data_IF_182080379393
#
_entry.id   IF_182080379393
#
_cell.length_a   1.000
_cell.length_b   1.000
_cell.length_c   1.000
_cell.angle_alpha   90.00
_cell.angle_beta   90.00
_cell.angle_gamma   90.00
#
_symmetry.space_group_name_H-M   'P 1'
#
loop_
_entity.id
_entity.type
_entity.pdbx_description
1 polymer ?
#
# COMPACT_ATOMS: atom_id res chain seq x y z
N UNK A 1 13.57 -16.45 18.00
CA UNK A 1 12.33 -15.99 18.20
C UNK A 1 12.12 -15.46 19.34
N UNK A 2 11.02 -14.90 19.76
CA UNK A 2 11.20 -13.56 21.02
C UNK A 2 9.46 -13.31 21.69
N UNK A 3 9.24 -13.27 22.90
CA UNK A 3 8.16 -13.45 23.59
C UNK A 3 7.92 -11.99 24.31
N UNK A 4 6.99 -11.41 24.26
CA UNK A 4 6.26 -9.88 25.23
C UNK A 4 5.23 -10.28 25.72
N UNK A 5 5.23 -10.18 26.83
CA UNK A 5 3.86 -10.14 27.84
C UNK A 5 3.19 -8.93 27.24
N UNK A 6 1.93 -9.15 26.33
CA UNK A 6 0.66 -8.01 26.21
C UNK A 6 0.61 -7.07 27.85
N UNK A 7 0.86 -6.13 27.90
CA UNK A 7 0.72 -4.74 28.59
C UNK A 7 1.15 -3.31 28.10
N UNK A 8 0.63 -2.59 28.70
CA UNK A 8 0.05 -0.98 28.23
C UNK A 8 1.32 -0.44 28.22
N UNK A 9 2.77 -0.80 29.11
CA UNK A 9 3.78 -0.28 29.60
C UNK A 9 5.04 -1.52 28.53
N UNK A 10 4.64 -2.44 28.04
CA UNK A 10 5.42 -3.68 27.96
C UNK A 10 6.56 -2.97 26.42
N UNK A 11 6.49 -1.84 25.55
CA UNK A 11 7.36 -1.12 24.92
C UNK A 11 6.91 0.08 24.92
N UNK A 12 8.33 0.96 24.35
CA UNK A 12 7.58 1.84 23.16
C UNK A 12 8.17 2.10 21.78
N UNK A 13 7.66 3.03 20.70
CA UNK A 13 8.02 3.44 20.10
C UNK A 13 7.84 4.34 18.66
N UNK A 14 8.00 4.40 17.82
CA UNK A 14 8.05 5.69 17.11
C UNK A 14 7.76 5.45 15.29
N UNK A 15 7.27 5.90 14.59
CA UNK A 15 7.19 5.69 13.01
C UNK A 15 6.94 6.97 12.47
N UNK A 16 7.64 6.63 10.91
CA UNK A 16 7.41 8.08 10.51
C UNK A 16 7.21 7.66 9.35
N UNK A 17 6.77 8.97 8.28
CA UNK A 17 6.90 8.55 6.83
C UNK A 17 6.69 9.84 5.80
N UNK A 18 7.82 10.11 4.77
CA UNK A 18 8.10 11.17 4.38
C UNK A 18 7.72 10.83 2.50
N UNK A 19 7.20 11.86 2.02
CA UNK A 19 6.67 12.02 0.48
C UNK A 19 6.77 12.95 -0.10
N UNK A 20 7.14 13.33 -1.08
CA UNK A 20 6.95 14.41 -2.12
C UNK A 20 6.25 13.74 -3.68
N UNK A 21 4.81 14.22 -3.61
CA UNK A 21 4.55 14.23 -5.43
C UNK A 21 4.55 15.22 -6.20
N UNK A 22 4.81 15.27 -7.48
CA UNK A 22 4.85 15.87 -8.80
C UNK A 22 3.30 15.41 -9.79
N UNK A 23 2.83 16.47 -9.92
CA UNK A 23 1.79 16.42 -11.30
C UNK A 23 2.11 17.45 -11.74
N UNK A 24 1.70 16.92 -13.17
CA UNK A 24 2.17 17.90 -14.43
C UNK A 24 0.97 17.76 -14.98
N UNK A 25 -0.40 18.59 -15.50
CA UNK A 25 -1.18 18.41 -15.94
C UNK A 25 -1.06 19.14 -17.54
N UNK A 26 -2.29 18.32 -18.43
CA UNK A 26 -2.43 18.92 -19.68
C UNK A 26 -2.58 20.47 -20.61
N UNK A 27 -3.46 20.86 -19.74
CA UNK A 27 -3.50 22.38 -19.60
C UNK A 27 -3.02 23.35 -18.36
N UNK A 28 -2.89 24.35 -18.54
CA UNK A 28 -2.43 25.63 -17.46
C UNK A 28 -3.11 25.47 -16.01
N UNK A 29 -2.23 24.84 -15.11
CA UNK A 29 -2.71 24.79 -14.05
C UNK A 29 -3.49 25.96 -13.26
N UNK A 30 -3.02 27.05 -14.02
CA UNK A 30 -3.13 28.41 -13.30
C UNK A 30 -5.05 28.41 -12.86
N UNK A 31 -4.90 29.06 -11.55
CA UNK A 31 -6.46 29.30 -11.08
C UNK A 31 -7.30 28.15 -11.68
N UNK A 32 -6.97 26.90 -11.71
CA UNK A 32 -7.89 25.62 -11.87
C UNK A 32 -8.72 26.00 -10.80
N UNK A 33 -9.99 25.74 -10.20
CA UNK A 33 -10.88 25.47 -9.27
C UNK A 33 -11.76 24.27 -9.97
N UNK A 34 -11.38 23.22 -9.25
CA UNK A 34 -12.20 21.44 -9.71
C UNK A 34 -13.82 21.64 -9.69
N UNK A 35 -14.45 21.77 -10.64
CA UNK A 35 -16.12 21.35 -10.94
C UNK A 35 -16.50 22.97 -10.35
N UNK A 36 -15.96 24.09 -10.93
CA UNK A 36 -16.51 25.22 -11.30
C UNK A 36 -16.85 25.61 -12.83
N UNK A 37 -17.15 26.64 -13.16
CA UNK A 37 -18.37 27.13 -14.51
C UNK A 37 -17.05 27.53 -14.99
N UNK A 38 -15.96 28.30 -15.08
CA UNK A 38 -14.81 28.77 -16.03
C UNK A 38 -13.91 27.40 -16.15
N UNK A 39 -13.70 26.36 -15.12
CA UNK A 39 -13.17 25.12 -15.92
C UNK A 39 -13.89 24.28 -16.27
N UNK A 40 -14.99 24.23 -16.85
CA UNK A 40 -16.04 23.67 -17.55
C UNK A 40 -16.24 22.44 -16.80
N UNK A 41 -16.78 22.55 -15.57
CA UNK A 41 -17.21 21.86 -14.21
C UNK A 41 -16.31 19.71 -14.47
N UNK A 42 -15.29 19.87 -14.97
CA UNK A 42 -14.41 18.87 -15.20
C UNK A 42 -13.41 18.56 -14.51
N UNK A 43 -13.15 17.51 -13.87
CA UNK A 43 -11.34 17.57 -13.30
C UNK A 43 -10.16 17.64 -14.71
N UNK A 44 -9.49 18.47 -14.09
CA UNK A 44 -8.71 18.43 -14.71
C UNK A 44 -7.83 17.42 -15.21
N UNK A 45 -7.43 16.82 -16.52
CA UNK A 45 -6.94 15.40 -16.54
C UNK A 45 -5.31 15.81 -16.53
N UNK A 46 -4.56 14.99 -15.35
CA UNK A 46 -3.15 14.41 -15.48
C UNK A 46 -2.49 14.05 -16.54
N UNK A 47 -1.43 14.67 -17.23
CA UNK A 47 -0.48 14.27 -18.16
C UNK A 47 0.66 13.11 -17.26
N UNK A 48 1.25 13.62 -16.06
CA UNK A 48 2.26 12.65 -15.55
C UNK A 48 1.99 13.13 -14.11
N UNK A 49 2.13 11.92 -13.36
CA UNK A 49 2.12 12.13 -11.82
C UNK A 49 2.97 11.09 -11.35
N UNK A 50 4.04 11.60 -10.56
CA UNK A 50 5.19 10.87 -9.87
C UNK A 50 5.30 11.22 -8.54
N UNK A 51 5.42 10.08 -7.45
CA UNK A 51 5.30 9.97 -6.11
C UNK A 51 6.55 9.74 -5.73
N UNK A 52 7.40 10.00 -5.02
CA UNK A 52 8.30 9.22 -4.24
C UNK A 52 8.09 9.54 -2.64
N UNK A 53 8.53 8.26 -1.92
CA UNK A 53 7.83 8.24 -0.53
C UNK A 53 8.90 7.28 0.26
N UNK A 54 9.40 7.68 1.91
CA UNK A 54 10.29 6.66 2.59
C UNK A 54 9.26 6.44 3.58
N UNK A 55 8.91 5.17 3.85
CA UNK A 55 7.44 4.63 4.47
C UNK A 55 8.46 3.47 5.56
N UNK A 56 7.75 3.69 6.67
CA UNK A 56 8.30 2.91 8.13
C UNK A 56 9.63 3.16 8.49
N UNK A 57 9.80 4.78 8.75
CA UNK A 57 11.09 4.65 9.30
C UNK A 57 10.80 4.69 10.72
N UNK A 58 11.23 3.91 11.57
CA UNK A 58 11.16 3.28 13.30
C UNK A 58 11.51 2.82 13.31
N UNK A 59 11.23 2.26 15.06
CA UNK A 59 11.72 0.96 15.41
C UNK A 59 10.53 0.65 16.97
N UNK A 60 10.70 -0.10 17.53
CA UNK A 60 9.82 -0.46 18.15
C UNK A 60 11.04 -1.09 19.36
N UNK A 61 10.64 -0.70 20.91
CA UNK A 61 11.62 -1.25 22.18
C UNK A 61 10.67 -1.92 22.71
N UNK A 62 11.14 -3.29 23.51
CA UNK A 62 10.22 -3.75 24.75
C UNK A 62 11.34 -3.91 25.94
N UNK A 63 10.75 -2.92 26.78
CA UNK A 63 11.67 -3.37 27.94
C UNK A 63 11.59 -4.36 28.62
N UNK A 64 10.46 -5.49 28.69
CA UNK A 64 10.44 -6.64 29.08
C UNK A 64 10.47 -7.55 27.54
N UNK A 65 11.31 -8.31 27.00
CA UNK A 65 10.85 -9.47 26.43
C UNK A 65 12.20 -10.50 26.52
N UNK A 66 11.34 -11.86 26.08
CA UNK A 66 12.16 -12.88 26.41
C UNK A 66 12.55 -13.38 24.54
N UNK A 67 13.84 -13.59 24.77
CA UNK A 67 14.43 -13.52 23.05
C UNK A 67 16.03 -15.06 22.99
N UNK A 68 14.96 -15.54 22.39
CA UNK A 68 16.08 -16.64 21.99
C UNK A 68 16.28 -17.02 20.50
N UNK A 69 17.34 -17.68 20.57
CA UNK A 69 18.38 -17.77 18.99
C UNK A 69 18.15 -19.19 19.29
N UNK A 70 17.64 -20.05 17.83
CA UNK A 70 17.71 -21.12 17.53
C UNK A 70 19.10 -21.53 16.69
N UNK A 71 19.33 -22.19 16.66
CA UNK A 71 20.89 -23.06 15.97
C UNK A 71 20.63 -23.95 15.47
N UNK A 72 20.27 -24.56 14.51
CA UNK A 72 19.25 -25.92 13.75
C UNK A 72 19.95 -27.37 14.67
N UNK A 73 18.64 -28.15 14.99
CA UNK A 73 18.62 -29.05 15.48
C UNK A 73 17.65 -29.48 15.49
N UNK A 74 16.31 -30.58 14.93
CA UNK A 74 15.67 -31.10 14.53
C UNK A 74 15.06 -30.62 16.62
N UNK A 75 13.96 -30.11 16.81
CA UNK A 75 13.34 -30.42 18.10
C UNK A 75 12.53 -31.77 18.34
N UNK A 76 13.17 -32.69 19.20
CA UNK A 76 12.35 -33.82 19.14
C UNK A 76 11.53 -34.04 20.50
N UNK A 77 10.49 -33.74 20.01
CA UNK A 77 9.42 -33.96 21.71
C UNK A 77 9.36 -35.22 21.91
N UNK A 78 9.57 -36.11 23.05
CA UNK A 78 9.14 -37.29 23.57
C UNK A 78 7.93 -37.09 24.48
N UNK A 79 6.86 -37.76 24.64
CA UNK A 79 5.41 -37.60 25.42
C UNK A 79 4.89 -36.28 25.06
N UNK A 80 3.56 -36.40 24.91
CA UNK A 80 2.67 -35.31 24.80
C UNK A 80 1.93 -35.69 25.85
N UNK A 81 1.19 -36.84 26.47
CA UNK A 81 0.94 -37.21 27.29
C UNK A 81 0.47 -36.20 28.51
N UNK A 82 1.55 -35.52 28.98
CA UNK A 82 1.53 -35.28 30.51
C UNK A 82 1.55 -33.90 30.73
N UNK A 83 1.11 -33.07 29.80
CA UNK A 83 1.24 -32.04 29.66
C UNK A 83 -0.28 -30.68 29.89
N UNK A 84 -0.47 -30.83 31.50
CA UNK A 84 -1.37 -29.75 31.48
C UNK A 84 -1.05 -27.93 30.96
N UNK A 85 -1.31 -27.51 29.77
CA UNK A 85 -0.62 -26.60 29.39
C UNK A 85 -1.77 -25.18 29.77
N UNK A 86 -1.72 -25.15 31.33
CA UNK A 86 -2.42 -23.89 31.69
C UNK A 86 -1.58 -22.63 31.97
N UNK A 87 -1.66 -21.83 30.46
CA UNK A 87 -1.00 -21.02 30.72
C UNK A 87 0.47 -20.48 29.95
N UNK A 88 0.62 -19.58 29.51
CA UNK A 88 2.00 -19.40 29.02
C UNK A 88 3.18 -19.74 30.09
N UNK A 89 3.36 -20.34 31.26
CA UNK A 89 4.34 -20.82 31.85
C UNK A 89 4.93 -22.20 31.47
N UNK A 90 3.09 -22.72 31.14
CA UNK A 90 3.70 -24.59 30.48
C UNK A 90 4.06 -24.33 29.22
N UNK A 91 3.74 -23.35 28.06
CA UNK A 91 4.67 -23.16 26.77
C UNK A 91 6.26 -23.05 27.24
N UNK A 92 6.53 -22.21 28.11
CA UNK A 92 7.86 -21.87 28.38
C UNK A 92 8.66 -22.82 28.93
N UNK A 93 8.29 -23.70 29.96
CA UNK A 93 8.58 -25.35 30.17
C UNK A 93 9.25 -25.94 29.24
N UNK A 94 8.42 -26.39 28.37
CA UNK A 94 8.35 -27.03 27.36
C UNK A 94 9.48 -26.71 26.89
N UNK A 95 9.67 -25.16 26.01
CA UNK A 95 10.87 -24.78 24.88
C UNK A 95 12.39 -24.68 25.69
N UNK A 96 12.14 -24.56 27.35
CA UNK A 96 13.42 -24.59 27.91
C UNK A 96 13.88 -26.22 27.65
N UNK A 97 13.00 -27.24 28.39
CA UNK A 97 13.63 -28.18 27.68
C UNK A 97 14.17 -28.96 26.32
N UNK A 98 14.14 -27.45 25.36
CA UNK A 98 14.47 -28.74 24.19
C UNK A 98 15.42 -27.64 23.46
N UNK A 99 15.83 -26.44 24.22
CA UNK A 99 16.77 -25.48 23.61
C UNK A 99 17.81 -25.06 24.69
N UNK A 100 19.23 -25.27 24.14
CA UNK A 100 20.68 -25.20 24.36
C UNK A 100 20.94 -24.41 25.07
N UNK A 101 20.54 -23.07 24.67
CA UNK A 101 20.90 -21.56 24.96
C UNK A 101 19.88 -20.74 24.81
N UNK A 102 19.57 -20.50 26.41
CA UNK A 102 18.28 -19.67 26.76
C UNK A 102 19.18 -18.27 27.44
N UNK A 103 19.42 -17.35 26.40
CA UNK A 103 19.96 -15.90 26.96
C UNK A 103 18.47 -15.27 27.11
N UNK A 104 18.26 -14.64 28.29
CA UNK A 104 17.25 -13.66 28.55
C UNK A 104 18.16 -12.48 28.95
N UNK A 105 17.90 -11.64 27.22
CA UNK A 105 18.49 -10.81 27.42
C UNK A 105 17.47 -9.72 27.58
N UNK A 106 17.71 -8.32 28.52
CA UNK A 106 17.02 -7.60 29.12
C UNK A 106 16.43 -6.41 27.62
N UNK A 107 15.29 -6.54 27.28
CA UNK A 107 14.77 -5.92 26.14
C UNK A 107 15.20 -5.94 24.76
N UNK A 108 13.98 -5.94 24.23
CA UNK A 108 14.37 -6.32 22.41
C UNK A 108 14.01 -5.30 21.39
N UNK A 109 15.09 -4.80 20.60
CA UNK A 109 14.29 -3.51 19.82
C UNK A 109 14.31 -4.32 18.19
N UNK A 110 13.28 -3.85 17.94
CA UNK A 110 12.89 -4.14 16.37
C UNK A 110 12.67 -3.12 15.13
N UNK A 111 13.51 -3.14 14.42
CA UNK A 111 13.13 -2.07 13.69
C UNK A 111 12.04 -2.22 12.66
N UNK A 112 10.76 -1.33 12.32
CA UNK A 112 11.08 -0.99 11.06
C UNK A 112 10.95 -1.42 9.68
N UNK A 113 9.78 -1.95 8.86
CA UNK A 113 10.31 -2.75 7.86
C UNK A 113 10.30 -1.72 6.69
N UNK A 114 11.46 -0.55 6.66
CA UNK A 114 11.36 0.77 6.29
C UNK A 114 11.32 0.65 4.35
N UNK A 115 11.03 1.27 3.81
CA UNK A 115 10.56 1.11 2.26
C UNK A 115 10.54 2.01 1.93
N UNK A 116 11.33 2.06 0.15
CA UNK A 116 11.10 3.19 -0.61
C UNK A 116 10.27 2.85 -1.52
N UNK A 117 9.16 3.74 -1.75
CA UNK A 117 7.83 4.11 -2.46
C UNK A 117 7.79 4.64 -3.89
N UNK A 118 7.77 4.16 -4.78
CA UNK A 118 8.16 5.08 -6.31
C UNK A 118 6.98 4.34 -6.98
N UNK A 119 6.11 5.90 -7.39
CA UNK A 119 5.22 5.64 -7.85
C UNK A 119 5.18 6.69 -9.34
N UNK A 120 4.88 6.00 -10.46
CA UNK A 120 4.53 6.79 -11.69
C UNK A 120 3.05 6.46 -12.11
N UNK A 121 2.37 7.44 -12.74
CA UNK A 121 1.03 7.53 -13.45
C UNK A 121 1.15 8.17 -14.88
N UNK A 122 1.46 7.71 -15.92
CA UNK A 122 1.23 8.59 -17.50
C UNK A 122 0.15 8.27 -18.17
N UNK A 123 -0.64 9.52 -18.52
CA UNK A 123 -1.42 9.04 -19.94
C UNK A 123 -0.50 9.32 -21.61
N UNK A 124 -0.71 8.21 -21.95
CA UNK A 124 -0.42 7.50 -23.11
C UNK A 124 -1.29 8.52 -24.12
N UNK A 125 -2.33 8.24 -24.17
CA UNK A 125 -3.58 8.58 -25.08
C UNK A 125 -4.53 9.02 -24.48
N UNK A 126 -5.63 9.59 -25.05
CA UNK A 126 -6.71 9.91 -24.62
C UNK A 126 -7.64 8.72 -23.90
N UNK A 127 -7.68 8.43 -22.87
CA UNK A 127 -8.25 7.66 -21.92
C UNK A 127 -7.35 6.54 -21.84
N UNK A 128 -5.97 6.33 -22.50
CA UNK A 128 -5.14 5.55 -21.85
C UNK A 128 -4.25 5.69 -20.64
N UNK A 129 -3.79 5.07 -19.90
CA UNK A 129 -3.38 5.51 -18.84
C UNK A 129 -2.48 4.37 -18.49
N UNK A 130 -0.51 4.52 -17.98
CA UNK A 130 -0.10 3.51 -17.55
C UNK A 130 0.38 3.94 -16.32
N UNK A 131 -0.22 2.99 -15.05
CA UNK A 131 1.03 3.53 -13.55
C UNK A 131 1.96 2.37 -13.36
N UNK A 132 3.06 2.95 -13.06
CA UNK A 132 3.82 2.08 -12.37
C UNK A 132 3.83 1.74 -10.83
N UNK A 133 4.38 1.17 -10.05
CA UNK A 133 4.82 1.25 -8.69
C UNK A 133 5.85 0.06 -8.32
N UNK A 134 6.35 0.67 -7.57
CA UNK A 134 8.03 0.20 -7.35
C UNK A 134 8.36 0.44 -6.03
N UNK A 135 7.98 -0.84 -4.76
CA UNK A 135 8.81 -0.54 -3.68
C UNK A 135 9.83 -1.67 -3.58
N UNK A 136 10.66 -0.69 -2.89
CA UNK A 136 11.78 -1.71 -2.33
C UNK A 136 11.90 -1.93 -0.95
N UNK A 137 12.57 -2.36 -0.46
CA UNK A 137 12.60 -2.82 1.04
C UNK A 137 14.07 -2.26 1.61
N UNK A 138 14.47 -1.34 2.46
CA UNK A 138 15.60 -0.64 2.49
C UNK A 138 15.93 -1.12 4.12
N UNK A 139 15.40 -2.18 4.84
CA UNK A 139 15.62 -2.75 6.19
C UNK A 139 16.85 -3.85 5.75
N UNK A 140 18.18 -3.09 6.71
CA UNK A 140 18.83 -3.70 6.97
C UNK A 140 19.37 -5.01 6.88
N UNK A 141 20.40 -6.22 6.85
CA UNK A 141 20.63 -7.57 6.50
C UNK A 141 20.76 -8.13 7.52
N UNK A 142 21.05 -7.08 9.19
CA UNK A 142 21.15 -7.69 10.52
C UNK A 142 20.73 -6.96 11.53
N UNK A 143 20.04 -8.42 12.26
CA UNK A 143 19.04 -7.89 13.37
C UNK A 143 17.40 -8.18 13.19
N UNK A 144 17.01 -8.72 14.20
CA UNK A 144 16.06 -8.78 14.39
C UNK A 144 14.31 -7.94 13.82
N UNK A 145 13.98 -8.01 12.73
CA UNK A 145 13.25 -7.19 11.72
C UNK A 145 12.24 -7.72 11.27
N UNK A 146 11.02 -6.77 11.11
CA UNK A 146 10.07 -7.07 9.67
C UNK A 146 10.55 -7.02 8.41
N UNK A 147 10.52 -7.70 7.44
CA UNK A 147 10.83 -7.82 6.36
C UNK A 147 9.65 -7.79 5.47
N UNK A 148 9.66 -6.72 4.49
CA UNK A 148 8.49 -6.10 3.58
C UNK A 148 8.88 -7.20 2.15
N UNK A 149 7.74 -7.63 1.83
CA UNK A 149 8.34 -8.28 0.23
C UNK A 149 8.39 -6.74 -1.12
N UNK A 150 9.57 -7.09 -2.05
CA UNK A 150 9.83 -5.98 -2.97
C UNK A 150 8.70 -5.87 -3.79
N UNK A 151 8.13 -5.27 -4.72
CA UNK A 151 7.38 -5.13 -5.20
C UNK A 151 7.38 -4.37 -6.62
N UNK A 152 7.15 -4.56 -7.91
CA UNK A 152 7.14 -4.53 -8.89
C UNK A 152 6.01 -3.77 -9.36
N UNK A 153 4.87 -3.08 -9.74
CA UNK A 153 3.92 -2.85 -10.64
C UNK A 153 3.82 -2.36 -11.48
N UNK A 154 2.87 -2.47 -12.87
CA UNK A 154 2.80 -2.37 -13.94
C UNK A 154 1.48 -2.27 -14.47
N UNK A 155 0.17 -1.27 -14.29
CA UNK A 155 -1.20 -1.20 -14.22
C UNK A 155 -1.58 -0.13 -15.70
N UNK A 156 -1.40 -0.87 -17.19
CA UNK A 156 -1.89 -0.24 -18.47
C UNK A 156 -3.70 -0.33 -17.58
N UNK A 157 -3.84 1.22 -18.21
CA UNK A 157 -5.39 1.14 -17.64
C UNK A 157 -6.31 1.90 -18.72
N UNK A 158 -7.66 1.66 -19.13
CA UNK A 158 -8.40 2.60 -19.84
C UNK A 158 -9.07 3.11 -19.23
N UNK A 159 -9.30 4.68 -18.96
CA UNK A 159 -10.89 4.92 -17.93
C UNK A 159 -11.13 6.62 -18.96
N UNK A 160 -12.32 6.01 -18.96
CA UNK A 160 -13.89 7.42 -19.20
C UNK A 160 -14.34 7.31 -18.08
N UNK A 161 -15.15 8.63 -18.13
CA UNK A 161 -15.72 9.10 -17.10
C UNK A 161 -17.07 8.10 -16.15
N UNK A 162 -17.17 6.96 -16.86
CA UNK A 162 -18.50 6.19 -16.30
C UNK A 162 -17.82 4.37 -16.11
N UNK A 163 -16.56 4.30 -16.98
CA UNK A 163 -16.44 3.16 -17.27
C UNK A 163 -14.57 3.25 -17.37
N UNK A 164 -14.29 2.14 -16.08
CA UNK A 164 -12.59 2.07 -16.81
C UNK A 164 -11.89 0.77 -16.59
N UNK A 165 -11.28 0.17 -17.71
CA UNK A 165 -10.79 -1.03 -17.40
C UNK A 165 -9.14 -1.23 -16.98
N UNK A 166 -8.77 -1.77 -16.15
CA UNK A 166 -7.22 -1.79 -15.72
C UNK A 166 -6.74 -3.44 -15.60
N UNK A 167 -4.91 -3.68 -16.06
CA UNK A 167 -4.73 -4.82 -15.90
C UNK A 167 -3.68 -4.48 -15.23
N UNK A 168 -3.38 -5.07 -14.09
CA UNK A 168 -2.22 -4.95 -12.99
C UNK A 168 -1.37 -5.86 -13.23
N UNK A 169 -0.40 -6.02 -13.13
CA UNK A 169 0.85 -7.18 -13.36
C UNK A 169 1.38 -6.67 -12.57
N UNK A 170 2.03 -7.29 -11.53
CA UNK A 170 2.59 -7.63 -10.36
C UNK A 170 3.74 -8.72 -10.19
N UNK A 171 4.73 -7.93 -9.71
CA UNK A 171 6.34 -8.96 -9.64
C UNK A 171 6.13 -8.97 -8.07
N UNK A 172 6.19 -10.07 -7.77
CA UNK A 172 6.90 -10.24 -6.01
C UNK A 172 7.87 -10.30 -6.29
N UNK A 173 9.24 -9.82 -5.26
CA UNK A 173 10.66 -10.24 -5.32
C UNK A 173 11.28 -9.90 -6.59
N UNK A 174 10.67 -9.38 -7.44
CA UNK A 174 11.33 -9.01 -8.68
C UNK A 174 11.62 -11.16 -9.34
N UNK A 175 10.40 -11.58 -9.08
CA UNK A 175 10.40 -13.39 -9.36
C UNK A 175 9.59 -13.06 -11.04
N UNK A 176 9.81 -13.16 -11.96
CA UNK A 176 9.80 -12.80 -13.43
C UNK A 176 8.79 -14.37 -13.72
N UNK A 177 9.49 -15.31 -13.35
CA UNK A 177 8.93 -16.40 -13.74
C UNK A 177 6.93 -16.80 -12.87
N UNK A 178 7.07 -16.08 -11.87
CA UNK A 178 5.00 -15.93 -11.38
C UNK A 178 4.84 -14.78 -11.21
N UNK A 179 4.53 -13.77 -12.06
CA UNK A 179 3.57 -12.46 -12.19
C UNK A 179 2.28 -12.82 -11.91
N UNK A 180 1.70 -12.11 -10.59
CA UNK A 180 0.69 -11.74 -10.97
C UNK A 180 0.10 -10.90 -11.47
N UNK A 181 -1.36 -11.76 -12.60
CA UNK A 181 -1.95 -10.69 -13.00
C UNK A 181 -3.55 -10.63 -13.08
N UNK A 182 -3.68 -9.21 -13.07
CA UNK A 182 -5.14 -8.99 -12.05
C UNK A 182 -6.21 -8.28 -13.69
N UNK A 183 -7.27 -8.30 -13.57
CA UNK A 183 -8.29 -7.43 -14.17
C UNK A 183 -9.32 -6.35 -13.10
N UNK A 184 -9.57 -5.51 -13.64
CA UNK A 184 -10.11 -4.32 -13.05
C UNK A 184 -11.27 -3.90 -13.84
N UNK A 185 -12.45 -3.95 -13.44
CA UNK A 185 -13.32 -3.27 -14.06
C UNK A 185 -14.06 -2.41 -13.20
N UNK A 186 -13.95 -0.90 -13.83
CA UNK A 186 -14.67 0.16 -13.06
C UNK A 186 -16.07 0.34 -13.77
N UNK A 187 -17.45 0.18 -13.17
CA UNK A 187 -18.74 0.66 -13.79
C UNK A 187 -19.46 1.95 -12.81
N UNK A 188 -18.88 3.30 -13.14
CA UNK A 188 -19.79 3.99 -12.06
C UNK A 188 -18.94 4.60 -10.82
N UNK A 189 -19.95 4.01 -10.04
CA UNK A 189 -19.45 3.81 -8.50
C UNK A 189 -19.11 2.66 -8.21
N UNK A 190 -19.13 1.29 -8.66
CA UNK A 190 -19.09 -0.16 -8.63
C UNK A 190 -17.52 -0.38 -8.76
N UNK A 191 -16.38 -0.92 -8.58
CA UNK A 191 -15.67 -1.72 -8.89
C UNK A 191 -15.66 -2.92 -8.72
N UNK A 192 -14.90 -4.25 -9.58
CA UNK A 192 -14.91 -5.17 -9.10
C UNK A 192 -13.22 -5.63 -9.86
N UNK A 193 -12.96 -6.40 -9.26
CA UNK A 193 -11.33 -7.15 -9.88
C UNK A 193 -11.42 -8.69 -9.21
N UNK A 194 -10.18 -8.78 -9.72
CA UNK A 194 -9.18 -9.99 -9.02
C UNK A 194 -7.93 -9.45 -9.71
N UNK A 195 -6.91 -10.09 -8.55
CA UNK A 195 -5.34 -9.59 -9.11
C UNK A 195 -4.46 -11.14 -9.57
N UNK A 196 -5.55 -12.12 -9.32
CA UNK A 196 -4.73 -13.25 -9.86
C UNK A 196 -5.93 -14.56 -10.33
N UNK A 197 -5.82 -13.63 -11.92
CA UNK A 197 -6.79 -14.18 -13.44
C UNK A 197 -5.77 -15.48 -13.65
N UNK A 198 -4.50 -15.47 -13.84
CA UNK A 198 -3.77 -16.72 -14.81
C UNK A 198 -4.59 -18.31 -14.28
N UNK A 199 -4.69 -18.29 -12.28
CA UNK A 199 -5.67 -19.89 -11.95
C UNK A 199 -6.88 -19.47 -12.93
N UNK A 200 -7.46 -18.85 -13.06
CA UNK A 200 -9.06 -18.87 -13.22
C UNK A 200 -9.16 -19.31 -14.96
N UNK A 201 -8.16 -19.08 -15.38
CA UNK A 201 -8.33 -18.99 -16.95
C UNK A 201 -7.19 -20.57 -17.57
N UNK A 202 -6.09 -20.39 -16.63
CA UNK A 202 -5.45 -21.96 -16.62
C UNK A 202 -5.91 -22.66 -15.62
N UNK A 203 -6.28 -24.12 -16.43
CA UNK A 203 -6.80 -25.45 -15.23
C UNK A 203 -5.13 -25.28 -14.70
N UNK A 204 -4.72 -25.05 -14.20
CA UNK A 204 -3.16 -25.71 -13.22
C UNK A 204 -3.54 -24.99 -12.21
N UNK A 205 -2.33 -25.82 -10.90
CA UNK A 205 -2.60 -25.70 -9.85
C UNK A 205 -3.03 -24.38 -9.08
N UNK A 206 -4.18 -24.17 -8.40
CA UNK A 206 -4.93 -23.05 -8.16
C UNK A 206 -4.03 -22.71 -6.85
N UNK A 207 -2.68 -22.02 -6.95
CA UNK A 207 -2.23 -21.17 -6.16
C UNK A 207 -3.25 -20.45 -4.92
N UNK A 208 -3.88 -19.59 -5.45
CA UNK A 208 -4.61 -18.08 -4.85
C UNK A 208 -5.58 -18.07 -5.77
N UNK A 209 -6.92 -17.79 -5.55
CA UNK A 209 -8.02 -17.04 -6.30
C UNK A 209 -8.61 -15.92 -5.34
N UNK A 210 -8.81 -14.57 -5.88
CA UNK A 210 -8.93 -13.48 -5.40
C UNK A 210 -10.48 -12.54 -5.82
N UNK A 211 -11.45 -12.22 -5.53
CA UNK A 211 -12.44 -10.99 -5.66
C UNK A 211 -12.48 -10.44 -4.97
N UNK A 212 -12.47 -9.00 -5.43
CA UNK A 212 -12.79 -7.95 -4.66
C UNK A 212 -14.18 -6.53 -5.18
N UNK A 213 -14.55 -6.53 -4.33
CA UNK A 213 -15.61 -5.52 -4.41
C UNK A 213 -15.42 -3.83 -4.28
N UNK A 214 -15.62 -2.75 -4.77
CA UNK A 214 -15.11 -2.00 -4.70
C UNK A 214 -16.47 -0.88 -4.57
N UNK A 215 -17.23 0.10 -3.40
CA UNK A 215 -18.26 0.80 -3.62
C UNK A 215 -17.41 2.15 -3.45
N UNK A 216 -17.40 3.10 -4.37
CA UNK A 216 -16.99 4.26 -4.49
C UNK A 216 -17.87 5.32 -5.20
N UNK A 217 -18.89 5.87 -3.84
CA UNK A 217 -19.50 7.14 -4.14
C UNK A 217 -18.94 8.43 -4.91
N UNK A 218 -19.11 8.56 -6.45
CA UNK A 218 -18.94 9.64 -7.57
C UNK A 218 -19.42 11.04 -7.75
N UNK A 219 -19.51 11.87 -7.09
CA UNK A 219 -20.22 13.06 -7.50
C UNK A 219 -19.59 13.66 -8.30
N UNK A 220 -20.10 13.53 -9.68
CA UNK A 220 -19.21 14.45 -10.85
C UNK A 220 -19.61 15.39 -11.53
N UNK A 221 -20.26 16.08 -10.90
CA UNK A 221 -20.92 17.12 -10.73
C UNK A 221 -21.20 18.34 -9.55
N UNK A 222 -20.48 19.02 -9.49
CA UNK A 222 -20.86 19.83 -7.82
C UNK A 222 -22.30 20.64 -8.02
N UNK A 223 -23.16 21.02 -6.82
CA UNK A 223 -24.28 21.54 -7.22
C UNK A 223 -24.18 22.65 -8.34
N UNK A 224 -23.22 23.32 -7.69
CA UNK A 224 -23.19 24.84 -8.58
C UNK A 224 -23.04 24.84 -10.53
N UNK A 225 -23.02 23.26 -10.27
CA UNK A 225 -23.03 23.04 -12.26
C UNK A 225 -24.31 22.52 -12.81
N UNK A 226 -25.18 22.54 -11.75
CA UNK A 226 -26.49 21.82 -11.91
C UNK A 226 -26.92 22.93 -13.47
N UNK A 227 -27.09 22.65 -14.44
CA UNK A 227 -28.00 23.18 -15.72
C UNK A 227 -27.10 23.92 -16.92
N UNK A 228 -25.47 23.73 -15.93
CA UNK A 228 -24.86 24.45 -17.65
C UNK A 228 -23.86 23.76 -17.45
N UNK A 229 -23.86 23.77 -19.46
CA UNK A 229 -22.98 22.55 -20.02
C UNK A 229 -21.74 23.29 -20.29
N UNK A 230 -20.76 22.32 -20.32
CA UNK A 230 -19.53 22.06 -19.94
C UNK A 230 -18.82 22.67 -21.20
N UNK A 231 -18.47 23.97 -21.58
CA UNK A 231 -17.77 24.81 -22.25
C UNK A 231 -16.60 24.73 -22.54
N UNK A 232 -16.31 25.18 -23.78
CA UNK A 232 -14.74 25.00 -24.43
C UNK A 232 -13.87 25.80 -23.05
N UNK A 233 -12.61 24.98 -22.57
CA UNK A 233 -11.35 25.73 -21.44
C UNK A 233 -11.22 26.74 -21.97
N UNK A 234 -11.32 28.23 -21.75
CA UNK A 234 -10.92 29.48 -21.98
C UNK A 234 -9.75 29.63 -21.17
N UNK A 235 -8.19 29.04 -22.01
CA UNK A 235 -7.02 29.37 -20.69
C UNK A 235 -7.15 30.93 -20.29
N UNK A 236 -7.03 31.40 -19.21
CA UNK A 236 -7.05 32.63 -18.19
C UNK A 236 -8.87 32.89 -17.72
N UNK A 237 -8.95 32.60 -18.19
CA UNK A 237 -10.84 32.79 -17.28
C UNK A 237 -10.51 33.47 -16.29
N UNK A 238 -11.06 34.26 -16.19
CA UNK A 238 -11.50 35.22 -14.69
C UNK A 238 -12.02 34.81 -13.58
N UNK A 239 -12.80 33.47 -13.91
CA UNK A 239 -13.82 33.72 -13.17
C UNK A 239 -13.36 32.57 -12.09
N UNK A 240 -11.96 33.80 -11.31
CA UNK A 240 -11.53 32.93 -10.02
C UNK A 240 -12.26 34.15 -8.95
N UNK A 241 -12.17 33.51 -7.67
CA UNK A 241 -12.46 34.50 -6.84
C UNK A 241 -12.04 35.66 -6.98
N UNK A 242 -12.81 37.02 -6.86
CA UNK A 242 -11.93 37.74 -5.61
C UNK A 242 -11.00 37.20 -4.86
N UNK A 243 -9.60 37.13 -4.87
CA UNK A 243 -8.76 36.90 -3.76
C UNK A 243 -9.43 38.67 -3.26
N UNK A 244 -10.24 38.34 -1.70
CA UNK A 244 -10.70 39.58 -1.02
C UNK A 244 -9.25 40.04 -0.50
N UNK A 245 -8.53 41.12 -1.57
CA UNK A 245 -7.67 42.44 -1.06
C UNK A 245 -7.57 42.30 0.74
N UNK A 246 -6.79 42.22 1.02
CA UNK A 246 -6.94 42.64 2.83
C UNK A 246 -6.74 44.10 2.56
N UNK A 247 -7.66 45.01 2.18
CA UNK A 247 -7.05 46.18 1.41
C UNK A 247 -6.82 47.10 3.56
N UNK A 248 -6.42 47.70 3.01
CA UNK A 248 -6.04 49.33 3.81
C UNK A 248 -4.63 49.15 4.83
#
# INVERSE_FOLDING_TARGET
YAFVDPDMTAGSGWGLDLGVVYEHTLDDAERFVPHRSGGGCEPMDHDLRIGVSLIDLGGLRFDQATAGSFTGGTAYFPDYDAIDVNGLEGVDSLFRASVSSFTSESGLRIGLPMALSVQADKRIANGLYVAGAWVQQLSARSGDRLRRPNTLAVVPRYEKQRFAIAFPVLLREYDIARPALGVMFRFNSIVVGTDHLLPLVTRRDLYAADVYVRVKWTVFRGPYCRGKRSGPRTPGDQGAFPCADPQG
#
